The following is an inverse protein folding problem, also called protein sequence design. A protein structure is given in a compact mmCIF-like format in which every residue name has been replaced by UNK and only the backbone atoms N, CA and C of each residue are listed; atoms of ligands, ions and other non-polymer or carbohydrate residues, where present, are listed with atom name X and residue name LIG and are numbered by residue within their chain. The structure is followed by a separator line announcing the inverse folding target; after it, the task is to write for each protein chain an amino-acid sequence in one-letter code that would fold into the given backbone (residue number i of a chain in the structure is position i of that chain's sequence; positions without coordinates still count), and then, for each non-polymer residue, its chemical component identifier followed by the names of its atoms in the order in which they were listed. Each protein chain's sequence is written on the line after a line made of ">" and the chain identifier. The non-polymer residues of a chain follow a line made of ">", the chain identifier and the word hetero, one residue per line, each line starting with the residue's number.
data_IF_565700147515
#
_entry.id   IF_565700147515
#
_cell.length_a   1.000
_cell.length_b   1.000
_cell.length_c   1.000
_cell.angle_alpha   90.00
_cell.angle_beta   90.00
_cell.angle_gamma   90.00
#
_symmetry.space_group_name_H-M   'P 1'
#
loop_
_entity.id
_entity.type
_entity.pdbx_description
1 polymer ?
#
# COMPACT_ATOMS: atom_id res chain seq x y z
N UNK A 1 -16.78 11.61 -12.55
CA UNK A 1 -15.31 12.64 -12.33
C UNK A 1 -14.61 12.40 -13.08
N UNK A 2 -13.69 13.09 -13.76
CA UNK A 2 -12.29 13.10 -14.35
C UNK A 2 -11.35 12.85 -13.68
N UNK A 3 -10.29 12.26 -12.91
CA UNK A 3 -9.31 12.48 -12.18
C UNK A 3 -8.55 13.33 -12.84
N UNK A 4 -7.82 14.05 -12.14
CA UNK A 4 -6.55 15.02 -12.12
C UNK A 4 -5.46 14.09 -12.48
N UNK A 5 -4.23 14.57 -13.16
CA UNK A 5 -3.11 13.53 -13.34
C UNK A 5 -2.32 13.96 -12.29
N UNK A 6 -2.71 15.06 -11.05
CA UNK A 6 -2.03 15.10 -9.51
C UNK A 6 -2.52 14.32 -8.75
N UNK A 7 -3.51 14.20 -8.91
CA UNK A 7 -4.69 12.89 -7.67
C UNK A 7 -4.33 11.54 -8.49
N UNK A 8 -3.71 11.47 -9.71
CA UNK A 8 -3.21 10.53 -10.28
C UNK A 8 -2.08 9.49 -9.64
N UNK A 9 -1.13 10.75 -9.75
CA UNK A 9 0.53 10.76 -9.49
C UNK A 9 0.01 10.44 -7.67
N UNK A 10 -0.24 11.10 -6.83
CA UNK A 10 -0.68 11.28 -5.19
C UNK A 10 -0.91 9.78 -5.17
N UNK A 11 -2.04 8.94 -6.01
CA UNK A 11 -2.41 7.40 -5.38
C UNK A 11 -1.51 6.43 -5.70
N UNK A 12 -0.49 6.44 -6.94
CA UNK A 12 0.78 5.85 -7.11
C UNK A 12 1.89 6.35 -6.19
N UNK A 13 2.13 7.18 -5.49
CA UNK A 13 3.51 7.29 -4.79
C UNK A 13 2.70 7.03 -3.07
N UNK A 14 1.62 7.25 -3.32
CA UNK A 14 0.62 6.31 -1.98
C UNK A 14 0.75 5.03 -1.90
N UNK A 15 0.60 4.31 -3.09
CA UNK A 15 0.46 3.04 -3.16
C UNK A 15 2.14 2.27 -3.11
N UNK A 16 3.28 3.09 -3.54
CA UNK A 16 4.51 2.46 -3.20
C UNK A 16 5.10 3.20 -1.73
N UNK A 17 4.72 3.99 -1.31
CA UNK A 17 4.98 4.08 0.08
C UNK A 17 4.07 3.15 1.32
N UNK A 18 2.76 3.09 1.29
CA UNK A 18 2.37 1.57 1.51
C UNK A 18 3.02 0.19 1.55
N UNK A 19 3.82 0.54 0.24
CA UNK A 19 4.14 -1.05 0.00
C UNK A 19 5.41 -0.89 0.92
N UNK A 20 6.50 0.09 0.73
CA UNK A 20 7.60 0.42 1.22
C UNK A 20 7.74 0.42 2.71
N UNK A 21 6.28 0.81 4.30
CA UNK A 21 6.42 0.78 4.89
C UNK A 21 6.04 -0.61 5.49
N UNK A 22 5.38 -0.83 5.06
CA UNK A 22 5.02 -1.92 5.37
C UNK A 22 5.47 -3.76 5.15
N UNK A 23 6.53 -3.37 4.47
CA UNK A 23 7.44 -4.09 4.21
C UNK A 23 8.32 -3.82 4.88
N UNK A 24 8.77 -3.07 5.13
CA UNK A 24 9.76 -2.19 6.66
C UNK A 24 9.38 -3.00 8.00
N UNK A 25 8.30 -2.75 8.23
CA UNK A 25 7.67 -3.19 9.46
C UNK A 25 7.79 -4.79 9.58
N UNK A 26 7.36 -5.51 8.83
CA UNK A 26 7.40 -6.89 8.15
C UNK A 26 8.78 -7.91 8.54
N UNK A 27 9.73 -6.33 8.34
CA UNK A 27 11.44 -6.86 8.50
C UNK A 27 11.76 -6.44 9.65
N UNK A 28 11.21 -5.27 10.41
CA UNK A 28 11.57 -4.80 11.95
C UNK A 28 10.52 -5.24 12.98
N UNK A 29 9.81 -6.36 12.27
CA UNK A 29 9.01 -6.97 14.10
C UNK A 29 9.96 -7.40 14.73
N UNK A 30 9.64 -6.95 15.88
CA UNK A 30 11.08 -7.54 16.84
C UNK A 30 10.55 -8.62 17.28
N UNK A 31 11.76 -9.89 17.41
CA UNK A 31 11.51 -10.83 18.23
C UNK A 31 10.57 -11.29 19.73
N UNK A 32 10.41 -11.98 20.07
CA UNK A 32 9.51 -12.43 21.48
C UNK A 32 8.31 -11.64 21.94
N UNK A 33 7.60 -11.85 20.98
CA UNK A 33 6.43 -11.24 21.19
C UNK A 33 4.98 -12.54 21.25
N UNK A 34 4.23 -12.46 21.60
CA UNK A 34 3.20 -13.69 21.59
C UNK A 34 2.79 -14.06 20.35
N UNK A 35 1.43 -14.89 19.71
CA UNK A 35 1.82 -15.45 18.87
C UNK A 35 0.46 -14.41 17.46
N UNK A 36 -0.45 -14.28 18.57
CA UNK A 36 -1.30 -13.73 18.29
C UNK A 36 -0.59 -11.80 17.83
N UNK A 37 0.13 -11.37 18.25
CA UNK A 37 0.82 -10.66 18.03
C UNK A 37 1.47 -10.54 16.20
N UNK A 38 1.84 -11.72 16.00
CA UNK A 38 2.51 -12.38 14.88
C UNK A 38 1.31 -12.07 13.81
N UNK A 39 0.40 -12.58 14.12
CA UNK A 39 -0.90 -12.93 13.34
C UNK A 39 -1.49 -12.09 12.96
N UNK A 40 -1.47 -10.75 13.85
CA UNK A 40 -2.66 -9.77 13.71
C UNK A 40 -1.84 -8.70 12.84
N UNK A 41 -0.61 -8.35 13.17
CA UNK A 41 -0.23 -7.89 12.44
C UNK A 41 0.14 -8.32 10.98
N UNK A 42 0.86 -9.51 10.41
CA UNK A 42 0.36 -10.27 9.37
C UNK A 42 -1.01 -10.20 8.29
N UNK A 43 -1.89 -10.04 9.18
CA UNK A 43 -3.29 -9.37 8.60
C UNK A 43 -2.89 -8.31 8.09
N UNK A 44 -3.14 -7.38 8.82
CA UNK A 44 -2.56 -5.77 9.06
C UNK A 44 -1.59 -5.30 7.64
N UNK A 45 -0.70 -5.94 7.36
CA UNK A 45 0.44 -6.00 6.52
C UNK A 45 -0.01 -6.70 5.25
N UNK A 46 -0.92 -8.00 5.31
CA UNK A 46 -1.19 -8.64 3.73
C UNK A 46 -2.72 -7.51 3.31
N UNK A 47 -3.52 -6.97 4.25
CA UNK A 47 -4.94 -5.96 3.72
C UNK A 47 -4.02 -4.70 3.19
N UNK A 48 -2.76 -4.54 3.64
CA UNK A 48 -2.65 -2.78 3.47
C UNK A 48 -2.27 -3.36 2.21
N UNK A 49 -0.82 -4.21 1.83
CA UNK A 49 -0.67 -4.65 0.41
C UNK A 49 -1.53 -4.64 -0.54
N UNK A 50 -3.00 -5.32 0.08
CA UNK A 50 -3.73 -5.33 -1.64
C UNK A 50 -4.33 -4.57 -1.48
N UNK A 51 -4.59 -3.21 -0.55
CA UNK A 51 -5.11 -2.02 -0.45
C UNK A 51 -3.89 -1.23 -1.89
N UNK A 52 -3.08 -1.16 -1.41
CA UNK A 52 -1.92 -0.54 -1.89
C UNK A 52 -1.89 -0.89 -3.50
N UNK A 53 -1.69 -2.29 -3.45
CA UNK A 53 -1.90 -2.61 -5.31
C UNK A 53 -3.50 -2.27 -5.95
N UNK A 54 -4.46 -2.09 -5.33
CA UNK A 54 -5.60 -1.55 -5.69
C UNK A 54 -5.93 0.35 -6.13
N UNK A 55 -5.15 0.69 -5.18
CA UNK A 55 -4.93 2.15 -5.41
C UNK A 55 -3.96 2.35 -6.29
N UNK A 56 -2.74 1.66 -6.49
CA UNK A 56 -1.57 1.64 -7.74
C UNK A 56 -2.67 1.45 -8.82
N UNK A 57 -3.11 0.42 -9.24
CA UNK A 57 -4.25 0.05 -10.43
C UNK A 57 -5.12 1.10 -10.68
N UNK A 58 -5.84 1.83 -9.68
CA UNK A 58 -6.43 3.17 -10.23
C UNK A 58 -5.52 4.50 -10.47
N UNK A 59 -4.66 4.62 -9.60
CA UNK A 59 -3.59 5.89 -9.98
C UNK A 59 -3.05 5.25 -11.95
N UNK A 60 -2.60 4.16 -11.90
CA UNK A 60 -2.02 4.12 -13.22
C UNK A 60 -3.04 4.26 -14.25
N UNK A 61 -4.10 3.80 -14.20
CA UNK A 61 -5.52 3.96 -14.77
C UNK A 61 -5.80 5.26 -15.51
N UNK A 62 -5.64 5.98 -14.16
CA UNK A 62 -6.07 7.67 -13.98
C UNK A 62 -4.74 8.31 -14.76
N UNK A 63 -3.13 7.96 -14.74
CA UNK A 63 -2.87 8.52 -15.62
C UNK A 63 -2.83 8.08 -16.99
N UNK A 64 -2.90 6.63 -17.67
CA UNK A 64 -2.86 6.28 -18.82
C UNK A 64 -4.57 6.90 -19.32
N UNK A 65 -5.56 7.80 -18.86
CA UNK A 65 -6.73 8.01 -19.37
C UNK A 65 -6.41 9.12 -19.63
N UNK A 66 -5.54 10.06 -18.92
CA UNK A 66 -5.40 11.65 -18.94
C UNK A 66 -4.43 12.18 -19.72
N UNK A 67 -3.47 11.04 -20.57
CA UNK A 67 -2.46 11.49 -21.79
C UNK A 67 -3.31 11.17 -23.06
#
# INVERSE_FOLDING_TARGET
>A
MMMSRKVAAFLIGLAAFMIFEWISLGFNLADDHPTAFYVVHGILIGVNLVLAAVLGIIGLRGIGRGA
#
